data_IF_669746859723
#
_entry.id   IF_669746859723
#
_cell.length_a   1.000
_cell.length_b   1.000
_cell.length_c   1.000
_cell.angle_alpha   90.00
_cell.angle_beta   90.00
_cell.angle_gamma   90.00
#
_symmetry.space_group_name_H-M   'P 1'
#
loop_
_entity.id
_entity.type
_entity.pdbx_description
1 polymer ?
#
# COMPACT_ATOMS: atom_id res chain seq x y z
N UNK A 1 -20.40 -14.92 -4.96
CA UNK A 1 -19.56 -14.00 -4.53
C UNK A 1 -18.33 -14.19 -5.83
N UNK A 2 -17.73 -13.05 -6.16
CA UNK A 2 -16.99 -12.84 -6.85
C UNK A 2 -15.84 -12.21 -6.24
N UNK A 3 -14.45 -12.95 -6.27
CA UNK A 3 -13.39 -11.96 -5.78
C UNK A 3 -12.07 -12.47 -6.40
N UNK A 4 -11.68 -10.94 -7.04
CA UNK A 4 -10.34 -10.47 -7.15
C UNK A 4 -9.38 -10.33 -6.85
N UNK A 5 -8.46 -10.86 -6.61
CA UNK A 5 -7.42 -10.47 -5.47
C UNK A 5 -6.04 -10.57 -6.34
N UNK A 6 -4.73 -9.71 -5.53
CA UNK A 6 -3.85 -10.20 -5.90
C UNK A 6 -3.34 -11.36 -5.29
N UNK A 7 -1.94 -11.24 -6.04
CA UNK A 7 -1.12 -12.08 -6.24
C UNK A 7 0.18 -12.60 -6.33
N UNK A 8 1.25 -12.98 -5.39
CA UNK A 8 0.81 -13.54 -4.27
C UNK A 8 0.00 -12.14 -3.36
N UNK A 9 -0.27 -12.67 -1.84
CA UNK A 9 -0.49 -11.41 -1.34
C UNK A 9 0.52 -11.22 -0.23
N UNK A 10 1.58 -9.93 -0.08
CA UNK A 10 2.35 -9.78 0.87
C UNK A 10 2.00 -10.15 2.34
N UNK A 11 2.62 -10.69 3.23
CA UNK A 11 2.98 -11.44 4.34
C UNK A 11 2.36 -9.98 5.30
N UNK A 12 1.42 -10.09 6.70
CA UNK A 12 1.28 -9.02 7.07
C UNK A 12 2.37 -8.26 7.84
N UNK A 13 2.59 -7.10 7.97
CA UNK A 13 3.65 -6.57 8.64
C UNK A 13 3.69 -5.63 9.45
N UNK A 14 3.40 -5.76 10.87
CA UNK A 14 2.91 -4.70 11.50
C UNK A 14 3.67 -3.30 11.80
N UNK A 15 3.55 -2.35 11.49
CA UNK A 15 4.82 -1.52 11.57
C UNK A 15 4.79 -0.80 13.26
N UNK A 16 3.99 -1.47 13.95
CA UNK A 16 3.94 -0.56 15.45
C UNK A 16 5.23 -1.55 16.61
N UNK A 17 5.91 -1.27 16.81
CA UNK A 17 7.25 -1.13 17.78
C UNK A 17 8.56 -0.85 16.71
N UNK A 18 7.89 -0.85 15.21
CA UNK A 18 9.32 -0.40 14.47
C UNK A 18 10.02 0.45 14.96
N UNK A 19 12.01 0.25 14.62
CA UNK A 19 12.84 0.88 15.33
C UNK A 19 12.19 2.43 14.85
N UNK A 20 13.23 3.32 15.40
CA UNK A 20 13.14 5.19 14.83
C UNK A 20 14.71 4.33 13.69
N UNK A 21 14.02 5.57 12.91
CA UNK A 21 15.05 5.15 11.75
C UNK A 21 16.11 6.12 11.43
N UNK A 22 17.26 5.63 11.04
CA UNK A 22 18.34 6.06 11.02
C UNK A 22 18.68 7.58 11.17
N UNK A 23 17.49 8.40 9.60
CA UNK A 23 18.49 9.61 9.45
C UNK A 23 17.22 11.13 9.92
N UNK A 24 16.18 10.26 9.64
CA UNK A 24 15.22 11.55 10.04
C UNK A 24 15.17 10.89 11.59
N UNK A 25 15.46 9.87 11.85
CA UNK A 25 14.56 9.95 13.64
C UNK A 25 13.10 9.40 13.09
N UNK A 26 12.42 8.92 12.68
CA UNK A 26 11.15 9.02 12.52
C UNK A 26 10.49 7.68 13.56
N UNK A 27 9.81 7.71 14.10
CA UNK A 27 8.80 6.95 14.76
C UNK A 27 8.15 5.61 14.00
N UNK A 28 7.93 4.83 15.28
CA UNK A 28 6.94 3.77 14.31
C UNK A 28 5.49 4.30 13.82
N UNK A 29 5.02 5.49 14.54
CA UNK A 29 3.75 6.27 13.94
C UNK A 29 4.05 7.22 13.30
N UNK A 30 4.82 7.29 12.58
CA UNK A 30 4.90 8.09 11.41
C UNK A 30 5.75 7.67 9.95
N UNK A 31 5.85 6.27 10.35
CA UNK A 31 6.29 5.43 9.29
C UNK A 31 4.83 4.98 8.56
N UNK A 32 3.30 5.46 8.76
CA UNK A 32 2.16 5.28 8.14
C UNK A 32 2.37 4.69 6.60
N UNK A 33 2.97 5.31 6.01
CA UNK A 33 3.31 5.66 4.54
C UNK A 33 3.62 4.74 3.46
N UNK A 34 5.03 4.45 4.55
CA UNK A 34 5.83 3.41 3.62
C UNK A 34 5.21 1.49 3.81
N UNK A 35 3.76 1.39 4.88
CA UNK A 35 3.62 -0.01 4.34
C UNK A 35 3.38 -0.10 3.08
N UNK A 36 2.55 0.52 2.53
CA UNK A 36 1.79 0.40 1.19
C UNK A 36 2.94 0.07 0.33
N UNK A 37 4.29 0.89 0.31
CA UNK A 37 5.18 0.61 -0.90
C UNK A 37 6.09 -0.94 -0.45
N UNK A 38 6.53 -0.60 0.98
CA UNK A 38 6.97 -2.12 1.68
C UNK A 38 6.17 -3.12 0.60
N UNK A 39 4.86 -2.84 1.05
CA UNK A 39 3.84 -4.35 1.07
C UNK A 39 4.07 -4.55 -0.93
N UNK A 40 4.62 -3.48 -1.49
CA UNK A 40 4.51 -3.44 -3.39
C UNK A 40 6.36 -3.94 -3.55
N UNK A 41 7.33 -3.70 -2.65
CA UNK A 41 8.28 -4.37 -2.87
C UNK A 41 8.21 -5.54 -2.10
N UNK A 42 7.90 -6.16 -1.80
CA UNK A 42 7.49 -7.73 -0.98
C UNK A 42 6.69 -8.43 -2.17
N UNK A 43 5.80 -7.82 -2.57
CA UNK A 43 4.75 -8.20 -3.57
C UNK A 43 6.06 -8.48 -4.76
N UNK A 44 6.88 -7.83 -5.29
CA UNK A 44 7.74 -7.88 -6.32
C UNK A 44 8.99 -8.68 -5.97
N UNK A 45 9.60 -9.00 -4.46
CA UNK A 45 10.40 -9.82 -4.40
C UNK A 45 9.50 -11.68 -4.14
N UNK A 46 8.08 -11.76 -3.71
CA UNK A 46 7.90 -12.73 -3.60
C UNK A 46 7.57 -13.52 -5.15
N UNK A 47 7.23 -12.48 -6.26
CA UNK A 47 7.25 -12.81 -7.52
C UNK A 47 8.22 -13.02 -8.10
N UNK A 48 8.73 -12.45 -8.16
CA UNK A 48 10.86 -12.39 -8.24
C UNK A 48 11.35 -13.79 -7.79
N UNK A 49 11.02 -14.41 -6.72
CA UNK A 49 11.20 -15.19 -5.99
C UNK A 49 12.97 -14.71 -5.50
N UNK A 50 12.54 -13.51 -4.37
CA UNK A 50 14.41 -13.05 -4.22
C UNK A 50 13.90 -13.42 -2.65
N UNK A 51 15.22 -13.96 -2.13
CA UNK A 51 14.95 -14.39 -1.01
C UNK A 51 14.73 -13.35 0.15
N UNK A 52 14.68 -13.62 1.47
CA UNK A 52 14.80 -12.47 2.53
C UNK A 52 13.32 -11.23 2.41
N UNK A 53 12.91 -11.29 1.13
CA UNK A 53 11.86 -10.08 1.11
C UNK A 53 10.56 -9.62 1.87
N UNK A 54 10.17 -11.21 2.06
CA UNK A 54 9.29 -11.54 3.12
C UNK A 54 9.27 -10.78 4.41
N UNK A 55 10.76 -10.95 5.07
CA UNK A 55 10.49 -10.43 6.28
C UNK A 55 10.83 -8.93 6.50
N UNK A 56 11.14 -8.05 5.26
CA UNK A 56 11.55 -6.69 4.90
C UNK A 56 10.27 -5.91 6.20
N UNK A 57 10.99 -5.14 6.98
CA UNK A 57 10.35 -4.57 7.81
C UNK A 57 9.70 -2.95 7.45
N UNK A 58 9.03 -2.33 7.97
CA UNK A 58 8.72 -0.76 7.71
C UNK A 58 9.92 0.23 7.59
N UNK A 59 10.52 -0.60 8.86
CA UNK A 59 11.48 0.13 8.82
C UNK A 59 13.03 -0.41 7.78
N UNK A 60 13.21 -1.50 7.41
CA UNK A 60 13.80 -1.88 6.74
C UNK A 60 13.52 -0.44 5.38
N UNK A 61 12.24 -0.58 4.43
CA UNK A 61 11.93 0.02 3.84
C UNK A 61 12.48 1.82 3.72
N UNK A 62 12.36 2.18 4.91
CA UNK A 62 12.48 3.96 5.34
C UNK A 62 14.04 3.98 5.63
N UNK A 63 14.39 2.70 5.80
CA UNK A 63 16.26 3.12 6.08
C UNK A 63 16.94 3.12 4.70
N UNK A 64 15.76 2.26 3.68
CA UNK A 64 16.64 3.08 2.44
C UNK A 64 16.05 4.09 1.73
N UNK A 65 14.86 4.27 1.77
CA UNK A 65 13.80 5.62 1.17
C UNK A 65 14.87 6.54 2.07
N UNK A 66 15.08 7.26 2.78
CA UNK A 66 15.56 8.39 4.29
C UNK A 66 17.45 8.39 2.91
N UNK A 67 17.75 8.00 2.57
CA UNK A 67 19.20 7.97 1.86
C UNK A 67 18.75 8.35 0.29
N UNK A 68 17.88 7.81 -0.27
CA UNK A 68 17.32 8.25 -1.36
C UNK A 68 16.46 9.78 -1.33
N UNK A 69 15.90 9.99 -0.49
CA UNK A 69 15.33 11.37 -0.25
C UNK A 69 16.37 12.34 0.15
N UNK A 70 17.12 12.16 1.06
CA UNK A 70 18.19 13.34 1.03
C UNK A 70 18.81 13.40 0.30
N UNK A 71 19.47 12.87 -0.50
CA UNK A 71 20.06 12.97 -1.44
C UNK A 71 19.44 13.35 -3.11
N UNK A 72 18.31 13.81 -2.96
CA UNK A 72 17.03 13.91 -4.02
C UNK A 72 16.78 15.29 -3.61
N UNK A 73 17.16 15.38 -2.49
CA UNK A 73 16.40 16.82 -1.49
C UNK A 73 14.69 16.79 -1.75
N UNK A 74 13.66 15.69 -1.16
CA UNK A 74 12.58 15.28 -1.76
C UNK A 74 11.91 15.00 -0.55
N UNK A 75 10.71 15.53 -0.03
CA UNK A 75 9.61 14.93 1.04
C UNK A 75 9.50 13.55 1.32
N UNK A 76 10.35 13.11 2.56
CA UNK A 76 9.82 11.99 3.49
C UNK A 76 8.32 11.40 3.77
N UNK A 77 7.48 12.72 3.21
CA UNK A 77 5.99 12.38 3.67
C UNK A 77 5.49 12.82 2.70
N UNK A 78 5.79 12.70 1.20
CA UNK A 78 5.01 13.23 -0.10
C UNK A 78 5.10 11.54 -0.90
N UNK A 79 3.81 10.90 -0.91
CA UNK A 79 3.70 9.51 -1.65
C UNK A 79 3.84 9.45 -3.08
N UNK A 80 4.47 10.66 -3.76
CA UNK A 80 4.75 10.65 -5.16
C UNK A 80 6.69 10.40 -5.02
N UNK A 81 7.02 11.08 -3.77
CA UNK A 81 8.63 10.85 -3.79
C UNK A 81 8.55 9.36 -3.79
N UNK A 82 7.81 8.57 -2.73
CA UNK A 82 7.98 7.28 -2.54
C UNK A 82 8.04 6.53 -3.77
N UNK A 83 6.53 6.62 -4.60
CA UNK A 83 6.46 5.92 -6.16
C UNK A 83 7.73 6.56 -6.35
N UNK A 84 8.22 7.67 -6.83
CA UNK A 84 9.63 7.62 -7.76
C UNK A 84 10.77 6.84 -7.04
N UNK A 85 11.01 6.59 -5.87
CA UNK A 85 12.04 5.76 -5.57
C UNK A 85 11.37 4.37 -5.72
N UNK A 86 10.17 4.52 -5.22
CA UNK A 86 10.09 2.35 -5.99
C UNK A 86 10.77 2.48 -7.43
N UNK A 87 10.03 3.57 -8.21
CA UNK A 87 10.07 3.07 -9.89
C UNK A 87 11.70 3.14 -9.94
N UNK A 88 12.54 3.81 -9.55
CA UNK A 88 13.87 3.81 -9.69
C UNK A 88 14.75 2.86 -9.41
N UNK A 89 14.27 2.35 -8.10
CA UNK A 89 14.51 1.00 -7.47
C UNK A 89 14.50 -0.35 -8.64
N UNK A 90 12.86 -0.22 -9.15
CA UNK A 90 12.97 -1.63 -9.92
C UNK A 90 14.05 -1.35 -11.20
N UNK A 91 14.04 -0.11 -11.78
CA UNK A 91 14.26 0.39 -13.28
C UNK A 91 16.46 0.08 -12.71
N UNK A 92 16.90 0.11 -11.83
CA UNK A 92 18.15 -0.16 -10.91
C UNK A 92 18.56 -1.49 -11.30
N UNK A 93 17.19 -2.63 -11.36
CA UNK A 93 17.62 -3.77 -11.22
C UNK A 93 17.24 -4.46 -11.71
N UNK A 94 16.74 -3.84 -13.36
CA UNK A 94 16.36 -4.05 -14.26
C UNK A 94 14.22 -5.16 -14.51
N UNK A 95 13.86 -5.03 -13.14
CA UNK A 95 12.67 -5.19 -13.24
C UNK A 95 11.36 -4.30 -13.68
N UNK A 96 10.42 -4.95 -14.23
CA UNK A 96 8.97 -4.65 -15.11
C UNK A 96 8.46 -3.71 -14.23
N UNK A 97 8.65 -3.78 -13.18
CA UNK A 97 7.97 -3.25 -12.23
C UNK A 97 7.50 -1.41 -12.05
N UNK A 98 6.54 -1.03 -11.27
CA UNK A 98 6.43 0.51 -11.55
C UNK A 98 4.91 0.74 -10.61
N UNK A 99 5.07 1.88 -9.68
CA UNK A 99 3.68 2.42 -9.37
C UNK A 99 3.20 3.72 -10.06
N UNK A 100 2.22 3.64 -10.36
CA UNK A 100 2.15 4.64 -10.73
C UNK A 100 0.82 5.42 -9.98
N UNK A 101 0.77 6.93 -9.75
CA UNK A 101 -0.24 7.78 -9.22
C UNK A 101 -1.07 8.50 -9.70
N UNK A 102 -2.50 8.21 -9.34
CA UNK A 102 -3.97 8.71 -10.15
C UNK A 102 -4.21 8.65 -8.98
N UNK A 103 -5.82 9.98 -9.82
CA UNK A 103 -6.82 10.07 -9.34
C UNK A 103 -7.63 8.98 -8.70
N UNK A 104 -8.42 9.07 -7.80
CA UNK A 104 -9.24 8.20 -7.29
C UNK A 104 -10.57 8.23 -8.22
N UNK A 105 -10.44 6.52 -8.62
CA UNK A 105 -11.97 6.76 -9.02
C UNK A 105 -11.93 4.92 -9.38
N UNK A 106 -13.78 4.80 -9.18
CA UNK A 106 -13.92 3.57 -8.58
C UNK A 106 -14.30 2.72 -9.63
N UNK A 107 -14.57 2.76 -10.59
CA UNK A 107 -14.57 2.06 -11.75
C UNK A 107 -13.00 1.45 -12.47
N UNK A 108 -11.68 2.61 -12.15
CA UNK A 108 -11.02 2.21 -12.69
C UNK A 108 -10.19 1.43 -11.97
N UNK A 109 -10.57 1.33 -10.52
CA UNK A 109 -9.94 0.46 -9.51
C UNK A 109 -10.40 -1.13 -9.59
N UNK A 110 -11.87 -1.27 -9.98
CA UNK A 110 -12.13 -2.44 -10.58
C UNK A 110 -11.54 -3.13 -11.21
N UNK A 111 -11.74 -2.04 -12.73
CA UNK A 111 -10.91 -2.84 -13.63
C UNK A 111 -9.93 -3.20 -13.72
N UNK A 112 -8.73 -2.43 -12.31
CA UNK A 112 -7.77 -2.83 -12.08
C UNK A 112 -7.43 -4.21 -11.48
N UNK A 113 -8.48 -4.28 -10.71
CA UNK A 113 -8.17 -5.44 -10.23
C UNK A 113 -8.67 -6.98 -10.55
N UNK A 114 -9.97 -6.28 -12.04
CA UNK A 114 -10.21 -7.58 -12.88
C UNK A 114 -9.41 -7.87 -13.70
N UNK A 115 -8.41 -7.59 -13.93
CA UNK A 115 -7.37 -7.37 -14.91
C UNK A 115 -6.25 -7.73 -14.62
N UNK A 116 -5.98 -7.48 -13.53
CA UNK A 116 -4.98 -8.27 -13.37
C UNK A 116 -4.31 -8.21 -11.48
N UNK A 117 -3.79 -9.20 -11.05
CA UNK A 117 -3.28 -9.93 -9.82
C UNK A 117 -2.33 -8.91 -9.22
N UNK A 118 -2.32 -7.59 -9.29
CA UNK A 118 -1.41 -6.60 -8.11
C UNK A 118 -1.82 -6.17 -7.41
N UNK A 119 -1.40 -5.59 -6.13
CA UNK A 119 -1.71 -5.00 -5.21
C UNK A 119 -1.64 -3.33 -5.56
N UNK A 120 -2.72 -2.99 -4.26
CA UNK A 120 -2.58 -0.82 -5.11
C UNK A 120 -2.76 -0.20 -3.42
N UNK A 121 -1.97 0.76 -3.67
CA UNK A 121 -2.25 1.57 -2.69
C UNK A 121 -3.19 2.36 -2.90
N UNK A 122 -3.98 3.06 -2.29
CA UNK A 122 -5.24 3.90 -1.48
C UNK A 122 -4.94 5.17 -0.47
N UNK A 123 -4.59 6.56 -0.92
CA UNK A 123 -4.83 7.36 -0.21
C UNK A 123 -6.14 7.84 -0.14
N UNK A 124 -6.78 7.80 1.61
CA UNK A 124 -7.99 7.83 1.76
C UNK A 124 -8.39 9.54 2.95
N UNK A 125 -9.22 9.87 2.79
CA UNK A 125 -9.80 10.75 4.35
C UNK A 125 -10.16 9.92 5.04
N UNK A 126 -10.08 8.73 5.72
CA UNK A 126 -10.82 8.15 6.21
C UNK A 126 -10.07 8.69 8.11
N UNK A 127 -9.14 9.19 8.08
CA UNK A 127 -8.95 10.43 9.34
C UNK A 127 -8.63 11.57 8.77
N UNK A 128 -8.45 12.98 9.32
CA UNK A 128 -8.22 14.40 9.49
C UNK A 128 -6.79 14.10 8.80
N UNK A 129 -5.98 13.38 9.18
CA UNK A 129 -4.70 13.43 8.57
C UNK A 129 -4.23 12.79 7.24
N UNK A 130 -5.47 12.35 6.57
CA UNK A 130 -5.16 11.17 5.35
C UNK A 130 -5.23 9.88 5.80
N UNK A 131 -4.97 9.07 5.17
CA UNK A 131 -4.67 7.61 5.54
C UNK A 131 -4.35 6.78 4.27
N UNK A 132 -3.73 5.95 4.10
CA UNK A 132 -2.95 5.22 3.25
C UNK A 132 -3.79 3.90 3.31
N UNK A 133 -4.48 2.96 2.47
CA UNK A 133 -4.92 1.90 2.55
C UNK A 133 -4.06 0.82 1.74
N UNK A 134 -3.78 -0.16 2.21
CA UNK A 134 -3.24 -1.57 1.42
C UNK A 134 -4.38 -2.06 0.64
N UNK A 135 -4.24 -1.92 -0.76
CA UNK A 135 -5.54 -2.54 -1.04
C UNK A 135 -4.92 -3.90 -2.05
N UNK A 136 -5.96 -5.37 -1.70
CA UNK A 136 -5.41 -6.62 -1.88
C UNK A 136 -5.92 -7.00 -2.91
N UNK A 137 -7.41 -6.53 -3.24
CA UNK A 137 -8.29 -6.67 -3.98
C UNK A 137 -10.06 -6.53 -4.35
N UNK A 138 -10.93 -6.93 -4.82
CA UNK A 138 -12.55 -6.63 -4.55
C UNK A 138 -12.74 -7.84 -4.59
N UNK A 139 -13.77 -7.50 -3.83
CA UNK A 139 -15.12 -8.88 -3.72
C UNK A 139 -16.55 -8.36 -3.86
N UNK A 140 -17.39 -8.81 -4.78
CA UNK A 140 -18.40 -8.94 -4.92
C UNK A 140 -19.24 -9.63 -4.45
N UNK A 141 -20.62 -8.85 -4.00
CA UNK A 141 -21.39 -9.86 -3.40
C UNK A 141 -22.54 -10.36 -4.33
N UNK A 142 -23.51 -11.27 -3.61
CA UNK A 142 -24.23 -11.99 -5.09
C UNK A 142 -25.27 -10.62 -5.12
N UNK A 143 -25.37 -9.66 -4.49
CA UNK A 143 -26.27 -8.93 -5.29
C UNK A 143 -25.92 -7.63 -5.65
N UNK A 144 -24.37 -7.16 -5.92
CA UNK A 144 -23.52 -6.65 -7.15
C UNK A 144 -22.71 -5.55 -5.99
N UNK A 145 -22.76 -5.70 -4.86
CA UNK A 145 -22.24 -4.65 -3.94
C UNK A 145 -20.98 -5.35 -3.87
N UNK A 146 -19.60 -4.02 -4.40
CA UNK A 146 -18.54 -4.23 -4.52
C UNK A 146 -17.88 -3.57 -2.91
N UNK A 147 -16.59 -4.72 -2.70
CA UNK A 147 -16.07 -4.10 -1.45
C UNK A 147 -14.23 -3.98 -1.90
N UNK A 148 -13.56 -3.40 -1.18
CA UNK A 148 -12.26 -3.42 -1.19
C UNK A 148 -12.26 -4.48 -0.46
N UNK A 149 -11.21 -5.56 -0.51
CA UNK A 149 -10.48 -6.14 0.40
C UNK A 149 -9.23 -5.69 0.26
N UNK A 150 -8.66 -5.17 1.85
CA UNK A 150 -7.78 -4.70 2.50
C UNK A 150 -6.79 -5.16 3.27
N UNK A 151 -5.72 -4.79 3.49
CA UNK A 151 -4.64 -5.05 4.54
C UNK A 151 -4.47 -3.80 5.42
N UNK A 152 -5.60 -3.63 6.42
CA UNK A 152 -5.20 -2.33 7.48
C UNK A 152 -5.59 -2.73 8.87
N UNK A 153 -4.58 -1.65 9.40
CA UNK A 153 -4.83 -1.88 11.05
C UNK A 153 -6.45 -0.76 11.33
N UNK A 154 -6.75 -0.23 10.38
CA UNK A 154 -8.53 0.06 11.03
C UNK A 154 -9.96 -0.82 11.34
N UNK A 155 -9.49 -2.10 10.87
CA UNK A 155 -10.72 -3.26 11.28
C UNK A 155 -11.55 -3.31 10.83
N UNK A 156 -12.98 -3.87 11.28
CA UNK A 156 -14.56 -3.85 10.35
C UNK A 156 -14.62 -2.82 10.91
N UNK A 157 -15.44 -1.45 10.39
CA UNK A 157 -15.76 -0.09 10.81
C UNK A 157 -14.95 0.66 11.43
N UNK A 158 -15.84 1.53 11.82
CA UNK A 158 -14.66 3.29 12.42
C UNK A 158 -13.92 2.66 13.53
N UNK A 159 -13.50 1.79 14.46
CA UNK A 159 -13.29 1.61 15.71
C UNK A 159 -12.25 0.42 15.40
N UNK A 160 -11.03 1.37 16.03
CA UNK A 160 -9.76 1.09 15.96
C UNK A 160 -9.86 -0.68 17.43
N UNK A 161 -10.20 -1.58 16.60
CA UNK A 161 -10.44 -2.60 17.64
C UNK A 161 -9.55 -3.60 16.65
N UNK A 162 -8.33 -3.95 17.45
CA UNK A 162 -7.15 -4.85 17.43
C UNK A 162 -5.67 -4.16 16.71
N UNK A 163 -4.89 -4.06 17.27
CA UNK A 163 -3.35 -3.55 17.03
C UNK A 163 -2.59 -4.77 16.30
N UNK A 164 -3.27 -5.52 15.78
CA UNK A 164 -2.46 -6.40 14.76
C UNK A 164 -3.06 -7.06 13.45
N UNK A 165 -3.55 -5.93 13.35
CA UNK A 165 -4.34 -6.10 12.03
C UNK A 165 -4.93 -6.45 10.81
N UNK A 166 -5.94 -6.59 10.34
CA UNK A 166 -6.90 -7.51 9.97
C UNK A 166 -7.28 -7.27 8.68
N UNK A 167 -7.22 -8.53 7.74
CA UNK A 167 -8.00 -8.47 6.21
C UNK A 167 -9.12 -7.96 5.96
N UNK A 168 -9.37 -6.55 6.16
CA UNK A 168 -11.19 -6.19 5.86
C UNK A 168 -11.78 -5.87 4.67
N UNK A 169 -12.83 -5.80 4.70
CA UNK A 169 -13.60 -5.13 3.37
C UNK A 169 -14.32 -3.94 3.50
N UNK A 170 -13.92 -2.76 2.66
CA UNK A 170 -14.47 -1.64 2.96
C UNK A 170 -15.46 -1.40 1.92
N UNK A 171 -16.47 -0.98 2.10
CA UNK A 171 -17.48 -0.66 1.01
C UNK A 171 -17.40 0.38 0.27
N UNK A 172 -17.04 -0.23 -1.37
CA UNK A 172 -16.49 0.84 -2.12
C UNK A 172 -17.29 2.14 -2.09
N UNK A 173 -18.44 2.14 -2.06
CA UNK A 173 -19.33 3.01 -2.48
C UNK A 173 -19.12 4.29 -1.28
N UNK A 174 -19.22 3.67 -0.02
CA UNK A 174 -18.69 4.44 1.43
C UNK A 174 -17.23 5.07 1.62
N UNK A 175 -16.19 4.46 0.85
CA UNK A 175 -14.75 4.97 1.15
C UNK A 175 -15.15 5.65 -0.10
N UNK A 176 -15.64 6.02 -1.36
CA UNK A 176 -15.57 6.48 -2.40
C UNK A 176 -16.13 7.65 -2.33
N UNK A 177 -17.24 7.71 -1.18
CA UNK A 177 -18.05 8.84 -0.76
C UNK A 177 -17.32 9.94 0.30
N UNK A 178 -16.94 8.99 1.23
CA UNK A 178 -15.64 9.69 2.54
C UNK A 178 -14.39 10.16 1.45
N UNK A 179 -13.85 9.95 0.29
CA UNK A 179 -13.04 10.47 -0.69
C UNK A 179 -11.40 9.66 -1.02
N UNK A 180 -11.48 9.17 -1.54
CA UNK A 180 -10.05 9.04 -2.35
C UNK A 180 -9.65 9.43 -3.40
N UNK A 181 -8.32 10.73 -2.73
CA UNK A 181 -8.00 11.42 -3.85
C UNK A 181 -6.89 11.12 -4.44
N UNK A 182 -6.55 9.84 -4.06
CA UNK A 182 -5.08 9.16 -5.18
C UNK A 182 -5.11 7.34 -4.95
N UNK A 183 -4.81 7.00 -5.99
CA UNK A 183 -4.62 5.40 -6.09
C UNK A 183 -3.21 5.41 -6.63
N UNK A 184 -2.40 4.29 -6.07
CA UNK A 184 -1.16 3.68 -6.21
C UNK A 184 -1.09 2.55 -6.93
N UNK A 185 -1.33 2.44 -8.56
CA UNK A 185 -1.58 1.04 -8.91
C UNK A 185 -0.09 0.99 -9.46
N UNK A 186 -0.12 -0.65 -8.97
CA UNK A 186 1.00 -1.63 -9.18
C UNK A 186 1.17 -2.03 -10.71
N UNK A 187 2.06 -1.44 -11.72
CA UNK A 187 1.79 -1.65 -12.94
C UNK A 187 3.04 -2.73 -13.52
N UNK A 188 3.04 -3.16 -14.59
CA UNK A 188 4.24 -3.62 -15.49
C UNK A 188 4.89 -2.65 -16.53
#
# INVERSE_FOLDING_TARGET
MISHLSYPVAPWNPQRGDQVTPKFGLHDYQQCMGNVFQDMIVFVGMRENISGFTSLTTYNYYALLESWISKHKRNIYDSADHAEHFNELMKANNLPYRIRKKKGNKEELCQYFENHSYPCGLGTFLTRKGHIIRGIGIVETSDGKKYLKASDPYGVGPRYIDPYGHLINYDLDELFTMGVPSIFYLEL
#
